data_IF_193650018413
#
_entry.id   IF_193650018413
#
_cell.length_a   1.000
_cell.length_b   1.000
_cell.length_c   1.000
_cell.angle_alpha   90.00
_cell.angle_beta   90.00
_cell.angle_gamma   90.00
#
_symmetry.space_group_name_H-M   'P 1'
#
loop_
_entity.id
_entity.type
_entity.pdbx_description
1 polymer ?
#
# COMPACT_ATOMS: atom_id res chain seq x y z
N UNK A 1 -12.79 -0.46 -30.20
CA UNK A 1 -12.76 0.12 -29.35
C UNK A 1 -11.92 0.96 -28.45
N UNK A 2 -11.74 2.20 -27.61
CA UNK A 2 -10.76 3.03 -27.67
C UNK A 2 -10.97 2.36 -26.25
N UNK A 3 -9.65 2.13 -25.32
CA UNK A 3 -9.40 1.99 -24.23
C UNK A 3 -9.47 3.03 -23.74
N UNK A 4 -10.61 3.53 -23.16
CA UNK A 4 -10.50 4.92 -22.39
C UNK A 4 -10.96 4.67 -20.82
N UNK A 5 -10.05 5.20 -19.88
CA UNK A 5 -9.71 5.36 -18.88
C UNK A 5 -11.73 5.77 -17.91
N UNK A 6 -12.38 4.90 -17.75
CA UNK A 6 -13.59 4.98 -17.28
C UNK A 6 -13.94 4.39 -15.93
N UNK A 7 -13.21 3.68 -15.43
CA UNK A 7 -13.41 3.03 -14.21
C UNK A 7 -12.61 3.48 -13.43
N UNK A 8 -12.83 4.26 -11.53
CA UNK A 8 -11.72 4.20 -10.97
C UNK A 8 -11.03 3.19 -10.38
N UNK A 9 -9.69 3.16 -9.41
CA UNK A 9 -9.53 2.24 -8.97
C UNK A 9 -9.70 1.75 -7.57
N UNK A 10 -10.40 0.39 -7.05
CA UNK A 10 -10.90 -0.45 -6.20
C UNK A 10 -10.10 -0.98 -5.41
N UNK A 11 -9.87 -0.83 -3.82
CA UNK A 11 -9.16 -1.59 -3.31
C UNK A 11 -10.15 -3.08 -2.87
N UNK A 12 -9.29 -3.78 -2.65
CA UNK A 12 -9.98 -5.43 -3.09
C UNK A 12 -10.33 -5.71 -1.68
N UNK A 13 -9.91 -4.59 -0.25
CA UNK A 13 -10.44 -4.73 1.10
C UNK A 13 -10.95 -3.27 1.38
N UNK A 14 -12.18 -3.62 2.10
CA UNK A 14 -12.42 -1.81 2.38
C UNK A 14 -11.21 -1.47 3.76
N UNK A 15 -10.61 -2.32 4.83
CA UNK A 15 -9.62 -2.32 5.61
C UNK A 15 -8.45 -3.42 5.42
N UNK A 16 -7.48 -3.01 5.85
CA UNK A 16 -5.90 -3.79 6.10
C UNK A 16 -5.69 -3.94 7.31
N UNK A 17 -5.32 -5.20 8.04
CA UNK A 17 -4.78 -5.37 8.46
C UNK A 17 -3.56 -5.99 8.88
N UNK A 18 -2.84 -5.96 9.77
CA UNK A 18 -1.31 -6.35 9.48
C UNK A 18 -0.97 -6.97 10.92
N UNK A 19 -0.59 -7.82 11.77
CA UNK A 19 0.40 -7.88 12.41
C UNK A 19 1.87 -8.48 12.30
N UNK A 20 2.75 -7.26 12.99
CA UNK A 20 4.24 -7.70 12.65
C UNK A 20 4.73 -7.98 14.15
N UNK A 21 5.84 -8.63 14.61
CA UNK A 21 6.68 -8.32 15.38
C UNK A 21 7.54 -7.12 15.68
N UNK A 22 7.35 -6.50 17.04
CA UNK A 22 7.69 -5.47 17.24
C UNK A 22 9.64 -5.63 16.86
N UNK A 23 10.32 -6.72 17.12
CA UNK A 23 11.25 -6.36 17.18
C UNK A 23 12.20 -6.51 15.39
N UNK A 24 11.38 -6.67 14.91
CA UNK A 24 11.46 -6.80 13.01
C UNK A 24 12.51 -5.98 12.91
N UNK A 25 13.51 -6.16 11.69
CA UNK A 25 14.47 -4.90 11.74
C UNK A 25 13.71 -3.94 10.49
N UNK A 26 14.25 -2.63 10.64
CA UNK A 26 14.00 -1.67 9.65
C UNK A 26 14.16 -2.29 8.12
N UNK A 27 13.25 -2.23 7.51
CA UNK A 27 13.24 -2.23 5.97
C UNK A 27 12.37 -3.64 5.85
N UNK A 28 11.86 -4.22 6.88
CA UNK A 28 10.89 -5.73 7.08
C UNK A 28 9.45 -5.26 6.23
N UNK A 29 9.09 -6.25 5.26
CA UNK A 29 7.67 -5.95 4.81
C UNK A 29 6.84 -6.20 6.11
N UNK A 30 5.64 -5.34 5.95
CA UNK A 30 4.87 -5.02 6.59
C UNK A 30 3.75 -6.06 6.32
N UNK A 31 3.05 -5.37 4.91
CA UNK A 31 2.06 -6.00 4.13
C UNK A 31 1.74 -5.81 3.07
N UNK A 32 0.78 -6.01 2.45
CA UNK A 32 0.48 -4.77 0.82
C UNK A 32 -0.69 -4.65 0.85
N UNK A 33 -1.26 -3.78 0.41
CA UNK A 33 -2.48 -3.35 -0.12
C UNK A 33 -2.84 -3.56 -1.84
N UNK A 34 -3.91 -4.09 -1.91
CA UNK A 34 -4.12 -4.16 -3.57
C UNK A 34 -4.94 -3.42 -4.19
N UNK A 35 -5.23 -2.63 -5.35
CA UNK A 35 -6.33 -2.22 -5.91
C UNK A 35 -6.46 -2.61 -7.03
N UNK A 36 -7.26 -2.77 -7.70
CA UNK A 36 -7.65 -3.33 -9.42
C UNK A 36 -8.59 -1.95 -9.62
N UNK A 37 -8.37 -1.57 -11.17
CA UNK A 37 -8.66 -1.06 -11.64
C UNK A 37 -9.25 -1.88 -13.08
N UNK A 38 -10.69 -1.54 -13.11
CA UNK A 38 -11.26 -2.34 -14.26
C UNK A 38 -11.53 -2.46 -15.95
N UNK A 39 -10.54 -1.26 -16.12
CA UNK A 39 -10.28 -0.56 -17.60
C UNK A 39 -9.52 -1.86 -18.35
N UNK A 40 -8.94 -2.47 -18.03
CA UNK A 40 -8.36 -3.66 -18.27
C UNK A 40 -6.48 -3.66 -18.16
N UNK A 41 -5.74 -4.07 -19.29
CA UNK A 41 -4.52 -4.38 -19.13
C UNK A 41 -3.78 -3.30 -20.47
N UNK A 42 -3.64 -2.45 -19.50
CA UNK A 42 -2.79 -0.87 -20.16
C UNK A 42 -2.22 0.25 -19.77
N UNK A 43 -1.88 1.29 -20.33
CA UNK A 43 -1.80 2.64 -19.96
C UNK A 43 -2.73 2.95 -18.66
N UNK A 44 -4.56 2.60 -18.94
CA UNK A 44 -5.14 2.99 -18.45
C UNK A 44 -5.31 2.54 -16.70
N UNK A 45 -4.59 1.22 -16.66
CA UNK A 45 -4.87 0.90 -15.48
C UNK A 45 -3.66 0.62 -14.68
N UNK A 46 -2.69 1.53 -15.02
CA UNK A 46 -1.80 1.73 -13.90
C UNK A 46 -1.99 2.47 -12.83
N UNK A 47 -1.56 1.70 -11.38
CA UNK A 47 -2.05 2.46 -10.43
C UNK A 47 -0.66 2.82 -9.70
N UNK A 48 -1.17 4.03 -9.24
CA UNK A 48 0.06 4.50 -8.41
C UNK A 48 -1.04 4.75 -6.96
N UNK A 49 0.18 3.91 -6.03
CA UNK A 49 -0.60 4.15 -4.27
C UNK A 49 0.08 5.18 -3.49
N UNK A 50 -0.71 6.17 -2.67
CA UNK A 50 -0.02 7.11 -1.23
C UNK A 50 -0.83 7.09 0.05
N UNK A 51 0.81 6.97 0.64
CA UNK A 51 0.07 7.38 2.28
C UNK A 51 0.07 8.48 2.82
N UNK A 52 -1.47 9.10 3.30
CA UNK A 52 -2.24 10.53 3.41
C UNK A 52 -1.35 10.81 5.04
N UNK A 53 -1.72 9.57 5.49
CA UNK A 53 -1.49 9.63 7.39
C UNK A 53 0.16 10.44 7.29
N UNK A 54 0.24 11.66 7.90
CA UNK A 54 1.29 12.07 8.62
C UNK A 54 2.19 11.11 9.92
N UNK A 55 1.89 10.51 10.62
CA UNK A 55 2.46 9.17 11.36
C UNK A 55 2.60 8.05 10.50
N UNK A 56 1.89 7.95 9.97
CA UNK A 56 2.49 6.78 9.56
C UNK A 56 3.50 6.44 8.42
N UNK A 57 3.81 7.87 7.78
CA UNK A 57 4.58 8.26 6.74
C UNK A 57 6.01 8.06 7.86
N UNK A 58 6.03 8.11 9.20
CA UNK A 58 7.26 8.41 9.72
C UNK A 58 7.67 6.77 10.19
N UNK A 59 6.56 5.41 10.37
CA UNK A 59 6.84 4.44 10.70
C UNK A 59 7.15 3.54 9.73
N UNK A 60 6.45 3.93 8.45
CA UNK A 60 6.05 2.73 7.36
C UNK A 60 6.35 3.93 6.07
N UNK A 61 6.96 2.88 4.98
CA UNK A 61 6.92 3.48 3.85
C UNK A 61 6.20 2.41 2.92
N UNK A 62 5.31 3.00 1.97
CA UNK A 62 4.66 2.66 0.88
C UNK A 62 5.38 2.24 -0.22
N UNK A 63 5.27 1.67 -1.08
CA UNK A 63 5.33 1.28 -2.70
C UNK A 63 4.74 1.83 -3.68
N UNK A 64 4.85 2.98 -4.25
CA UNK A 64 3.82 3.65 -5.23
C UNK A 64 3.44 2.57 -5.80
N UNK A 65 4.10 1.91 -6.47
CA UNK A 65 3.68 0.78 -7.92
C UNK A 65 3.19 -0.57 -7.27
N UNK A 66 3.97 -1.02 -6.27
CA UNK A 66 3.36 -1.86 -5.63
C UNK A 66 2.62 -2.14 -4.52
N UNK A 67 2.19 -1.20 -3.73
CA UNK A 67 1.38 -1.18 -2.43
C UNK A 67 1.87 -1.96 -1.18
N UNK A 68 3.55 -2.32 -1.47
CA UNK A 68 3.91 -3.11 -0.10
C UNK A 68 4.46 -1.61 0.62
N UNK A 69 3.85 -2.20 2.17
CA UNK A 69 4.48 -1.68 3.70
C UNK A 69 5.51 -2.23 3.67
N UNK A 70 6.32 -1.08 4.11
CA UNK A 70 7.54 -1.61 4.84
C UNK A 70 7.62 -0.91 6.00
N UNK A 71 8.76 -1.38 7.18
CA UNK A 71 8.88 -0.92 7.89
C UNK A 71 9.87 0.23 7.84
N UNK A 72 9.70 1.72 8.13
CA UNK A 72 10.95 3.03 8.61
C UNK A 72 11.69 2.73 9.71
N UNK A 73 10.79 2.81 10.90
CA UNK A 73 11.58 2.88 12.31
C UNK A 73 10.88 1.48 12.99
N UNK A 74 11.85 1.44 13.82
CA UNK A 74 11.55 0.27 15.00
C UNK A 74 10.41 0.52 15.85
N UNK A 75 9.68 -0.44 16.17
CA UNK A 75 8.71 -0.78 16.69
C UNK A 75 8.44 -0.80 18.06
N UNK A 76 8.34 -0.24 19.26
CA UNK A 76 8.41 -0.92 21.00
C UNK A 76 6.49 -0.44 21.62
N UNK A 77 6.31 -2.00 21.17
CA UNK A 77 4.77 -2.00 22.26
C UNK A 77 4.52 -2.06 23.96
N UNK A 78 5.65 -1.45 24.57
CA UNK A 78 6.07 -1.47 25.58
C UNK A 78 6.25 0.27 26.40
N UNK A 79 5.89 0.64 25.90
CA UNK A 79 6.27 2.16 25.48
C UNK A 79 6.27 2.90 27.36
#
# INVERSE_FOLDING_TARGET
>A
VTDTNDNAPVFQSMAYSFDIPENVPRGSRVGQVIAADADGEGANSQLSYALISDWANDVFSLNPSTGVFTLTSSLDYEQ
#
